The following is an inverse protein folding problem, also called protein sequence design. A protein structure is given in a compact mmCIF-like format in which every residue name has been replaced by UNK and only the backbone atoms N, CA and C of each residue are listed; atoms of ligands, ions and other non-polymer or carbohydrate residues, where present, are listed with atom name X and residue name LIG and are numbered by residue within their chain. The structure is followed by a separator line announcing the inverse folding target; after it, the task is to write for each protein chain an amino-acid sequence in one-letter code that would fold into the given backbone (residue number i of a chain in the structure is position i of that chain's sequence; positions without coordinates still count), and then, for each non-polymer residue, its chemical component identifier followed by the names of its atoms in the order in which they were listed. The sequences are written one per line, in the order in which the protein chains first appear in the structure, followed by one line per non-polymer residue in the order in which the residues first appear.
data_IF_063840980852
#
_entry.id   IF_063840980852
#
_cell.length_a   1.000
_cell.length_b   1.000
_cell.length_c   1.000
_cell.angle_alpha   90.00
_cell.angle_beta   90.00
_cell.angle_gamma   90.00
#
_symmetry.space_group_name_H-M   'P 1'
#
loop_
_entity.id
_entity.type
_entity.pdbx_description
1 polymer ?
#
# COMPACT_ATOMS: atom_id res chain seq x y z
N UNK A 1 32.30 3.72 -13.70
CA UNK A 1 31.47 4.60 -14.46
C UNK A 1 29.64 5.08 -13.72
N UNK A 2 29.67 5.93 -12.95
CA UNK A 2 28.54 5.70 -12.30
C UNK A 2 27.56 7.25 -13.73
N UNK A 3 26.23 6.43 -13.95
CA UNK A 3 25.73 6.75 -14.89
C UNK A 3 24.73 8.15 -14.50
N UNK A 4 25.14 9.54 -15.31
CA UNK A 4 24.59 10.81 -14.43
C UNK A 4 22.90 10.17 -14.39
N UNK A 5 22.39 10.81 -13.42
CA UNK A 5 20.83 10.41 -12.44
C UNK A 5 20.27 11.22 -13.47
N UNK A 6 19.25 10.63 -14.24
CA UNK A 6 17.91 11.48 -14.91
C UNK A 6 17.27 11.84 -13.89
N UNK A 7 17.22 13.36 -13.40
CA UNK A 7 16.61 13.77 -12.54
C UNK A 7 15.16 14.22 -12.73
N UNK A 8 14.26 13.49 -12.11
CA UNK A 8 13.09 12.87 -12.28
C UNK A 8 12.40 14.58 -11.67
N UNK A 9 11.83 14.97 -12.98
CA UNK A 9 11.24 16.46 -12.23
C UNK A 9 9.67 15.53 -11.65
N UNK A 10 9.93 16.51 -10.02
CA UNK A 10 8.67 16.41 -9.34
C UNK A 10 7.47 16.68 -10.13
N UNK A 11 6.44 16.08 -11.09
CA UNK A 11 5.24 16.77 -10.69
C UNK A 11 4.14 16.36 -10.69
N UNK A 12 3.68 14.86 -9.83
CA UNK A 12 2.87 14.37 -8.79
C UNK A 12 2.56 15.41 -8.20
N UNK A 13 0.96 15.95 -8.28
CA UNK A 13 0.41 16.51 -7.43
C UNK A 13 -0.20 15.81 -6.58
N UNK A 14 -1.03 15.95 -5.21
CA UNK A 14 -1.74 14.95 -4.49
C UNK A 14 -2.52 14.56 -4.75
N UNK A 15 -3.77 15.00 -5.52
CA UNK A 15 -4.19 14.84 -6.42
C UNK A 15 -3.99 13.23 -7.12
N UNK A 16 -3.30 13.34 -7.93
CA UNK A 16 -2.49 11.98 -9.16
C UNK A 16 -2.04 10.89 -8.21
N UNK A 17 -1.54 11.34 -6.79
CA UNK A 17 -1.07 10.08 -6.18
C UNK A 17 -2.74 9.45 -5.34
N UNK A 18 -3.60 10.63 -5.26
CA UNK A 18 -4.59 9.88 -4.85
C UNK A 18 -5.65 9.24 -5.32
N UNK A 19 -5.13 9.57 -6.88
CA UNK A 19 -5.99 8.67 -8.08
C UNK A 19 -5.36 7.34 -8.25
N UNK A 20 -3.89 7.46 -8.08
CA UNK A 20 -2.90 5.92 -8.17
C UNK A 20 -3.71 5.06 -7.10
N UNK A 21 -3.65 5.67 -5.67
CA UNK A 21 -4.50 5.01 -4.74
C UNK A 21 -5.07 4.47 -4.93
N UNK A 22 -6.75 5.11 -4.94
CA UNK A 22 -7.88 4.83 -5.71
C UNK A 22 -8.27 3.66 -6.98
N UNK A 23 -7.57 4.12 -7.80
CA UNK A 23 -7.22 2.92 -9.22
C UNK A 23 -6.54 1.51 -8.56
N UNK A 24 -5.27 1.49 -7.80
CA UNK A 24 -4.92 0.47 -7.34
C UNK A 24 -6.00 -0.25 -6.15
N UNK A 25 -6.40 0.25 -5.25
CA UNK A 25 -7.36 -0.29 -4.69
C UNK A 25 -8.20 -0.62 -4.95
N UNK A 26 -9.63 -0.24 -5.75
CA UNK A 26 -10.53 -0.52 -5.92
C UNK A 26 -10.26 -1.52 -7.54
N UNK A 27 -8.96 -1.61 -8.20
CA UNK A 27 -9.19 -2.27 -9.60
C UNK A 27 -8.78 -2.99 -9.63
N UNK A 28 -7.99 -4.00 -8.59
CA UNK A 28 -7.52 -5.30 -8.14
C UNK A 28 -8.26 -6.31 -7.91
N UNK A 29 -8.67 -5.47 -6.63
CA UNK A 29 -9.34 -6.12 -5.15
C UNK A 29 -11.15 -6.15 -5.89
N UNK A 30 -11.70 -5.25 -6.21
CA UNK A 30 -12.78 -5.14 -5.92
C UNK A 30 -13.72 -5.81 -7.32
N UNK A 31 -12.48 -5.53 -8.48
CA UNK A 31 -13.13 -6.56 -9.69
C UNK A 31 -12.60 -7.97 -9.72
N UNK A 32 -11.46 -8.49 -9.17
CA UNK A 32 -10.76 -9.96 -9.48
C UNK A 32 -11.57 -10.73 -8.34
N UNK A 33 -11.69 -10.02 -7.45
CA UNK A 33 -12.65 -10.97 -6.15
C UNK A 33 -13.73 -10.62 -5.43
N UNK A 34 -14.66 -9.32 -6.06
CA UNK A 34 -16.16 -9.45 -5.19
C UNK A 34 -16.78 -10.83 -5.91
N UNK A 35 -16.74 -11.24 -7.14
CA UNK A 35 -17.67 -12.02 -7.44
C UNK A 35 -17.15 -13.63 -6.58
N UNK A 36 -16.58 -13.31 -6.38
CA UNK A 36 -15.90 -15.21 -5.01
C UNK A 36 -16.15 -14.55 -3.84
N UNK A 37 -15.86 -13.65 -3.45
CA UNK A 37 -16.24 -13.14 -2.24
C UNK A 37 -17.60 -12.83 -1.61
N UNK A 38 -18.53 -12.51 -2.58
CA UNK A 38 -20.05 -12.33 -2.27
C UNK A 38 -20.44 -14.01 -2.62
N UNK A 39 -20.03 -14.75 -3.33
CA UNK A 39 -20.40 -15.93 -3.76
C UNK A 39 -20.15 -17.02 -2.00
N UNK A 40 -19.09 -16.87 -1.43
CA UNK A 40 -18.82 -17.45 -0.24
C UNK A 40 -19.38 -16.80 0.86
N UNK A 41 -19.50 -15.50 1.31
CA UNK A 41 -19.95 -14.72 2.49
C UNK A 41 -21.42 -14.03 2.28
N UNK A 42 -21.86 -14.19 1.18
CA UNK A 42 -23.26 -13.57 1.18
C UNK A 42 -23.36 -12.52 1.69
N UNK A 43 -24.63 -12.20 2.59
CA UNK A 43 -24.40 -10.28 3.02
C UNK A 43 -23.73 -10.42 4.37
N UNK A 44 -23.35 -10.86 4.68
CA UNK A 44 -22.57 -11.16 5.63
C UNK A 44 -21.04 -10.61 5.15
N UNK A 45 -20.67 -10.57 3.94
CA UNK A 45 -19.73 -9.19 3.26
C UNK A 45 -19.42 -8.30 3.69
N UNK A 46 -20.38 -7.47 3.86
CA UNK A 46 -20.35 -5.97 4.05
C UNK A 46 -19.67 -5.94 6.06
N UNK A 47 -19.80 -7.34 6.97
CA UNK A 47 -19.26 -7.28 8.13
C UNK A 47 -18.11 -7.54 7.98
N UNK A 48 -17.53 -8.73 7.04
CA UNK A 48 -15.95 -9.20 6.83
C UNK A 48 -15.41 -8.12 6.29
N UNK A 49 -15.35 -7.31 5.25
CA UNK A 49 -15.56 -6.02 4.83
C UNK A 49 -14.91 -4.77 6.00
N UNK A 50 -15.96 -4.40 6.70
CA UNK A 50 -15.75 -3.70 7.74
C UNK A 50 -14.92 -4.28 8.76
N UNK A 51 -14.79 -5.42 9.15
CA UNK A 51 -13.93 -5.85 10.17
C UNK A 51 -12.06 -6.17 9.39
N UNK A 52 -12.04 -6.40 7.96
CA UNK A 52 -11.05 -6.22 7.59
C UNK A 52 -10.67 -4.96 7.14
N UNK A 53 -11.45 -3.91 7.24
CA UNK A 53 -11.38 -2.51 6.92
C UNK A 53 -10.75 -1.71 8.37
N UNK A 54 -11.08 -2.15 9.25
CA UNK A 54 -10.83 -1.80 10.55
C UNK A 54 -9.02 -2.35 11.03
N UNK A 55 -8.73 -3.75 10.65
CA UNK A 55 -7.25 -3.98 10.35
C UNK A 55 -6.39 -3.64 9.35
N UNK A 56 -6.85 -3.03 8.47
CA UNK A 56 -6.18 -2.30 7.45
C UNK A 56 -5.93 -0.90 7.55
N UNK A 57 -6.94 -0.06 8.31
CA UNK A 57 -7.14 1.21 9.20
C UNK A 57 -5.67 1.42 9.75
N UNK A 58 -5.62 0.27 10.98
CA UNK A 58 -4.42 0.46 11.91
C UNK A 58 -3.29 0.39 11.01
N UNK A 59 -3.00 -0.39 10.13
CA UNK A 59 -1.49 -0.94 9.25
C UNK A 59 -1.19 0.56 8.67
N UNK A 60 -2.66 1.26 7.95
CA UNK A 60 -2.37 2.39 7.14
C UNK A 60 -1.99 3.56 8.27
N UNK A 61 -2.73 3.59 9.17
CA UNK A 61 -2.19 4.90 10.04
C UNK A 61 -0.43 4.78 10.57
N UNK A 62 -0.43 3.25 10.80
CA UNK A 62 1.40 2.98 11.77
C UNK A 62 2.21 3.86 10.53
N UNK A 63 1.94 3.12 8.97
CA UNK A 63 2.22 3.35 7.96
C UNK A 63 2.71 4.97 7.26
N UNK A 64 1.55 5.42 7.96
CA UNK A 64 1.71 6.97 7.58
C UNK A 64 2.35 7.59 8.18
N UNK A 65 2.67 7.10 9.74
CA UNK A 65 3.17 7.61 10.53
C UNK A 65 4.84 7.43 10.27
N UNK A 66 4.97 6.19 9.68
CA UNK A 66 6.08 5.92 8.99
C UNK A 66 6.70 6.90 8.11
N UNK A 67 6.26 7.22 7.22
CA UNK A 67 6.68 7.85 6.22
C UNK A 67 6.63 9.43 6.52
N UNK A 68 5.96 10.03 7.61
CA UNK A 68 5.84 11.31 7.73
C UNK A 68 7.74 11.28 8.72
N UNK A 69 7.82 9.99 9.38
CA UNK A 69 8.81 10.17 9.82
C UNK A 69 9.92 9.84 9.40
N UNK A 70 10.38 9.04 8.29
CA UNK A 70 11.32 9.20 6.99
C UNK A 70 10.75 9.11 5.50
N UNK A 71 10.74 10.13 5.00
CA UNK A 71 10.01 10.22 3.62
C UNK A 71 10.83 9.78 2.71
N UNK A 72 11.48 9.01 2.77
CA UNK A 72 12.23 7.71 1.42
C UNK A 72 11.40 7.36 0.28
N UNK A 73 11.94 7.79 -0.90
CA UNK A 73 11.40 7.13 -2.18
C UNK A 73 11.68 5.66 -2.30
N UNK A 74 10.88 5.15 -1.22
CA UNK A 74 11.16 3.57 -1.13
C UNK A 74 9.59 2.56 -0.75
N UNK A 75 9.64 1.80 -0.86
CA UNK A 75 8.54 0.67 -0.32
C UNK A 75 8.31 0.16 1.10
N UNK A 76 7.40 -0.52 1.30
CA UNK A 76 7.30 -1.44 2.99
C UNK A 76 8.43 -1.95 3.25
N UNK A 77 8.81 -2.68 2.23
CA UNK A 77 10.70 -3.41 2.45
C UNK A 77 11.43 -2.91 2.97
N UNK A 78 11.57 -1.25 2.70
CA UNK A 78 12.85 -0.59 2.68
C UNK A 78 12.53 -0.35 4.20
N UNK A 79 11.49 -0.17 4.46
CA UNK A 79 11.51 0.30 5.95
C UNK A 79 11.19 -1.27 6.81
N UNK A 80 11.12 -2.57 6.39
CA UNK A 80 10.76 -3.72 7.05
C UNK A 80 12.53 -3.73 6.78
N UNK A 81 13.83 -3.55 6.24
CA UNK A 81 14.85 -3.80 6.19
C UNK A 81 15.42 -2.92 6.97
N UNK A 82 15.43 -1.10 7.31
CA UNK A 82 15.37 -0.41 8.59
C UNK A 82 15.16 -0.96 10.05
N UNK A 83 13.91 -1.56 10.06
CA UNK A 83 13.51 -1.49 11.22
C UNK A 83 13.23 -2.70 11.68
N UNK A 84 13.10 -3.91 11.09
CA UNK A 84 13.15 -5.19 11.42
C UNK A 84 14.10 -6.03 11.16
N UNK A 85 15.44 -5.72 9.95
CA UNK A 85 16.45 -5.74 9.94
C UNK A 85 16.51 -6.49 8.72
N UNK A 86 17.39 -6.97 7.96
CA UNK A 86 18.05 -6.99 6.83
C UNK A 86 17.27 -8.52 5.95
N UNK A 87 16.73 -9.44 6.98
CA UNK A 87 16.25 -10.77 6.24
C UNK A 87 14.87 -9.93 6.35
N UNK A 88 14.11 -9.59 7.23
CA UNK A 88 13.15 -8.98 6.95
C UNK A 88 12.71 -8.24 5.61
N UNK A 89 13.43 -7.26 5.82
CA UNK A 89 13.57 -6.60 4.14
C UNK A 89 13.66 -7.43 3.08
N UNK A 90 14.52 -8.85 2.80
CA UNK A 90 14.67 -9.91 2.11
C UNK A 90 13.39 -10.51 1.60
N UNK A 91 12.67 -10.87 2.53
CA UNK A 91 11.39 -11.94 2.48
C UNK A 91 10.72 -10.65 2.42
N UNK A 92 10.19 -9.27 2.52
CA UNK A 92 8.88 -8.56 2.36
C UNK A 92 9.37 -7.88 0.81
N UNK A 93 10.63 -7.39 0.26
CA UNK A 93 10.49 -7.43 -1.26
C UNK A 93 12.03 -6.89 -1.21
#
# INVERSE_FOLDING_TARGET
MSQPGSDLSRRLRSRHIQLIAIGGTIGVGLFLGSARAIHNAGPALVLAYALGGIAIFFIMRALGELLTYRPVAGSFATYADEFCGPFAGFVTG
#
